data_IF_750088445033
#
_entry.id   IF_750088445033
#
_cell.length_a   1.000
_cell.length_b   1.000
_cell.length_c   1.000
_cell.angle_alpha   90.00
_cell.angle_beta   90.00
_cell.angle_gamma   90.00
#
_symmetry.space_group_name_H-M   'P 1'
#
loop_
_entity.id
_entity.type
_entity.pdbx_description
1 polymer ?
#
# COMPACT_ATOMS: atom_id res chain seq x y z
N UNK A 1 5.90 -30.66 4.72
CA UNK A 1 6.98 -30.20 5.75
C UNK A 1 8.36 -30.32 5.11
N UNK A 2 9.21 -29.24 5.01
CA UNK A 2 10.80 -29.77 4.65
C UNK A 2 11.33 -29.21 5.86
N UNK A 3 12.38 -30.08 6.24
CA UNK A 3 13.22 -29.79 8.00
C UNK A 3 14.55 -30.13 7.43
N UNK A 4 15.45 -29.45 7.60
CA UNK A 4 17.12 -29.62 7.09
C UNK A 4 17.43 -29.39 8.46
N UNK A 5 18.98 -30.24 8.67
CA UNK A 5 19.84 -30.19 9.91
C UNK A 5 20.82 -29.03 9.14
N UNK A 6 21.60 -28.27 10.16
CA UNK A 6 22.48 -26.92 10.34
C UNK A 6 21.72 -26.05 9.03
N UNK A 7 23.01 -25.84 8.23
CA UNK A 7 22.33 -25.01 7.08
C UNK A 7 22.19 -25.74 5.98
N UNK A 8 21.45 -26.83 5.69
CA UNK A 8 21.16 -27.71 4.90
C UNK A 8 19.85 -26.53 3.87
N UNK A 9 20.66 -27.05 2.59
CA UNK A 9 19.17 -26.54 1.49
C UNK A 9 18.09 -27.36 1.13
N UNK A 10 16.68 -26.86 0.84
CA UNK A 10 15.83 -27.88 0.32
C UNK A 10 15.08 -27.66 -0.88
N UNK A 11 15.37 -28.54 -1.84
CA UNK A 11 14.53 -28.15 -3.23
C UNK A 11 13.02 -29.20 -2.98
N UNK A 12 12.55 -28.08 -3.49
CA UNK A 12 10.60 -29.35 -3.53
C UNK A 12 10.29 -28.54 -4.98
N UNK A 13 9.93 -29.87 -6.01
CA UNK A 13 9.22 -29.51 -7.26
C UNK A 13 8.26 -30.28 -6.93
N UNK A 14 6.60 -29.26 -7.89
CA UNK A 14 5.46 -30.22 -7.86
C UNK A 14 5.15 -29.78 -9.43
N UNK A 15 4.10 -30.90 -9.88
CA UNK A 15 3.58 -30.96 -11.08
C UNK A 15 2.59 -30.05 -11.08
N UNK A 16 1.76 -30.17 -9.82
CA UNK A 16 0.48 -29.30 -9.69
C UNK A 16 0.90 -28.35 -8.50
N UNK A 17 -0.47 -27.77 -7.94
CA UNK A 17 0.41 -26.72 -6.74
C UNK A 17 0.81 -27.11 -5.88
N UNK A 18 1.69 -26.10 -4.90
CA UNK A 18 2.55 -26.84 -3.66
C UNK A 18 2.04 -26.01 -2.51
N UNK A 19 1.17 -27.36 -1.14
CA UNK A 19 1.04 -26.54 -0.04
C UNK A 19 1.79 -27.23 1.18
N UNK A 20 2.53 -25.91 1.73
CA UNK A 20 3.60 -25.92 2.27
C UNK A 20 3.19 -26.15 3.85
N UNK A 21 3.42 -27.41 4.76
CA UNK A 21 3.36 -27.45 6.10
C UNK A 21 4.17 -26.70 6.55
N UNK A 22 4.36 -26.61 8.33
CA UNK A 22 5.67 -26.00 9.21
C UNK A 22 7.01 -27.13 8.22
N UNK A 23 8.12 -25.80 8.15
CA UNK A 23 8.82 -26.34 7.50
C UNK A 23 10.08 -25.19 8.18
N UNK A 24 11.22 -25.73 8.23
CA UNK A 24 12.82 -25.17 9.03
C UNK A 24 13.91 -25.43 7.79
N UNK A 25 14.06 -24.66 7.17
CA UNK A 25 15.38 -24.57 6.43
C UNK A 25 16.47 -23.88 6.72
N UNK A 26 17.76 -24.33 6.90
CA UNK A 26 18.44 -23.59 7.59
C UNK A 26 19.55 -22.88 6.24
N UNK A 27 19.29 -23.40 5.21
CA UNK A 27 19.72 -22.83 4.10
C UNK A 27 18.92 -22.49 3.13
N UNK A 28 19.59 -22.48 1.74
CA UNK A 28 18.44 -22.03 0.76
C UNK A 28 17.30 -22.78 0.55
N UNK A 29 15.92 -22.34 0.53
CA UNK A 29 14.72 -23.08 -0.03
C UNK A 29 14.71 -22.84 -1.54
N UNK A 30 14.24 -23.84 -2.59
CA UNK A 30 13.53 -23.51 -3.62
C UNK A 30 12.17 -24.51 -3.80
N UNK A 31 11.52 -23.86 -4.00
CA UNK A 31 9.88 -23.95 -3.78
C UNK A 31 9.25 -23.86 -5.49
N UNK A 32 8.79 -25.19 -6.00
CA UNK A 32 8.67 -24.92 -7.41
C UNK A 32 7.05 -25.92 -7.78
N UNK A 33 5.97 -25.13 -8.32
CA UNK A 33 4.51 -25.23 -8.34
C UNK A 33 4.59 -25.50 -9.73
N UNK A 34 4.52 -26.27 -10.93
CA UNK A 34 4.91 -25.98 -12.12
C UNK A 34 3.22 -25.78 -12.96
N UNK A 35 2.23 -25.82 -12.35
CA UNK A 35 1.00 -25.66 -12.92
C UNK A 35 -0.02 -24.91 -11.89
N UNK A 36 0.74 -24.71 -10.89
CA UNK A 36 -0.64 -24.62 -9.73
C UNK A 36 0.31 -23.59 -8.77
N UNK A 37 -0.98 -23.23 -7.91
CA UNK A 37 -0.43 -22.19 -6.50
C UNK A 37 0.65 -23.03 -5.67
N UNK A 38 1.55 -21.69 -5.12
CA UNK A 38 2.01 -22.11 -3.59
C UNK A 38 1.21 -21.64 -2.84
N UNK A 39 0.85 -21.99 -1.71
CA UNK A 39 0.53 -21.65 -0.76
C UNK A 39 1.18 -22.08 0.67
N UNK A 40 0.86 -21.54 2.09
CA UNK A 40 1.61 -21.99 3.17
C UNK A 40 0.33 -22.41 4.08
N UNK A 41 0.04 -23.58 4.87
CA UNK A 41 -0.69 -23.57 5.98
C UNK A 41 0.17 -23.66 7.32
N UNK A 42 1.56 -23.44 7.48
CA UNK A 42 1.81 -23.85 8.75
C UNK A 42 3.23 -22.53 8.52
N UNK A 43 3.93 -22.13 9.91
CA UNK A 43 4.81 -20.95 9.70
C UNK A 43 6.12 -21.74 8.80
N UNK A 44 7.09 -21.09 7.55
CA UNK A 44 8.06 -21.04 7.34
C UNK A 44 9.03 -20.06 7.98
N UNK A 45 10.15 -21.14 8.11
CA UNK A 45 11.03 -20.22 8.89
C UNK A 45 12.46 -20.67 8.15
N UNK A 46 12.75 -19.93 6.92
CA UNK A 46 14.16 -20.35 5.75
C UNK A 46 15.01 -19.34 6.19
N UNK A 47 16.32 -19.50 6.96
CA UNK A 47 17.14 -18.86 7.48
C UNK A 47 18.60 -18.41 5.89
N UNK A 48 18.32 -19.19 4.89
CA UNK A 48 18.87 -18.68 3.76
C UNK A 48 18.13 -18.22 2.32
N UNK A 49 18.42 -18.40 2.02
CA UNK A 49 17.66 -17.37 0.19
C UNK A 49 16.72 -18.10 0.07
N UNK A 50 15.32 -17.32 -0.31
CA UNK A 50 13.96 -18.66 -0.49
C UNK A 50 13.71 -18.16 -1.82
N UNK A 51 13.03 -19.17 -2.85
CA UNK A 51 12.40 -19.04 -4.12
C UNK A 51 11.08 -19.17 -4.37
N UNK A 52 10.31 -18.91 -4.57
CA UNK A 52 8.98 -19.60 -5.06
C UNK A 52 8.25 -19.13 -6.24
N UNK A 53 8.60 -20.19 -6.98
CA UNK A 53 8.31 -20.27 -8.64
C UNK A 53 6.88 -21.32 -8.91
N UNK A 54 6.22 -19.82 -9.38
CA UNK A 54 4.72 -20.76 -10.18
C UNK A 54 5.37 -20.84 -12.01
N UNK A 55 5.03 -22.32 -12.34
CA UNK A 55 5.44 -22.15 -13.77
C UNK A 55 4.09 -21.70 -14.05
N UNK A 56 3.36 -21.84 -14.50
CA UNK A 56 1.50 -21.50 -14.94
C UNK A 56 1.47 -19.83 -14.88
N UNK A 57 0.99 -19.13 -15.39
CA UNK A 57 0.74 -17.65 -15.67
C UNK A 57 -0.62 -17.41 -15.08
N UNK A 58 -0.81 -16.42 -14.16
CA UNK A 58 -1.89 -16.48 -13.46
C UNK A 58 -2.28 -17.36 -12.26
N UNK A 59 -0.92 -17.41 -11.43
CA UNK A 59 -0.97 -18.64 -10.25
C UNK A 59 -0.61 -17.81 -9.05
N UNK A 60 -1.14 -17.97 -7.90
CA UNK A 60 -1.03 -17.20 -6.89
C UNK A 60 0.23 -17.69 -6.43
N UNK A 61 0.50 -17.16 -5.10
CA UNK A 61 1.64 -17.21 -3.83
C UNK A 61 1.54 -17.07 -2.69
N UNK A 62 0.74 -17.44 -2.30
CA UNK A 62 -0.20 -17.21 -0.89
C UNK A 62 0.88 -17.52 0.51
N UNK A 63 1.79 -16.99 0.94
CA UNK A 63 2.85 -17.07 2.21
C UNK A 63 2.05 -16.27 3.26
N UNK A 64 0.86 -16.77 3.66
CA UNK A 64 0.09 -16.18 4.74
C UNK A 64 0.20 -16.10 6.51
N UNK A 65 1.10 -17.40 6.42
CA UNK A 65 0.97 -17.66 8.11
C UNK A 65 1.84 -16.77 8.84
N UNK A 66 0.93 -16.41 9.78
CA UNK A 66 1.45 -15.28 11.15
C UNK A 66 2.75 -15.34 11.60
N UNK A 67 3.22 -16.60 11.37
CA UNK A 67 4.60 -16.52 11.76
C UNK A 67 5.93 -17.01 11.09
N UNK A 68 5.90 -17.26 9.97
CA UNK A 68 6.51 -16.84 8.59
C UNK A 68 8.03 -15.94 9.60
N UNK A 69 9.11 -16.59 9.01
CA UNK A 69 9.98 -15.90 8.95
C UNK A 69 11.33 -15.90 7.83
N UNK A 70 11.47 -15.14 6.96
CA UNK A 70 12.65 -15.13 5.96
C UNK A 70 13.76 -14.54 6.59
N UNK A 71 14.93 -15.22 6.70
CA UNK A 71 15.83 -14.04 7.22
C UNK A 71 16.93 -13.51 6.44
N UNK A 72 16.59 -13.90 5.53
CA UNK A 72 17.18 -13.69 3.78
C UNK A 72 16.12 -13.15 3.06
N UNK A 73 17.07 -12.92 1.60
CA UNK A 73 15.95 -12.61 0.45
C UNK A 73 14.55 -13.18 0.06
N UNK A 74 13.76 -12.85 -0.53
CA UNK A 74 12.73 -14.09 -0.52
C UNK A 74 12.58 -13.49 -2.28
N UNK A 75 12.79 -14.50 -3.08
CA UNK A 75 12.14 -14.15 -4.37
C UNK A 75 10.64 -14.87 -4.85
N UNK A 76 9.78 -14.07 -5.53
CA UNK A 76 8.98 -14.60 -6.04
C UNK A 76 8.77 -14.97 -7.53
N UNK A 77 8.65 -15.70 -8.05
CA UNK A 77 8.98 -15.67 -9.39
C UNK A 77 7.63 -16.05 -10.42
N UNK A 78 7.23 -15.90 -11.48
CA UNK A 78 6.26 -15.99 -12.07
C UNK A 78 6.75 -16.65 -13.83
N UNK A 79 6.52 -18.00 -14.00
CA UNK A 79 7.38 -18.75 -15.11
C UNK A 79 8.40 -18.82 -14.38
N UNK A 80 9.39 -20.10 -15.12
CA UNK A 80 11.27 -20.26 -14.61
C UNK A 80 11.93 -19.54 -15.48
N UNK A 81 11.81 -18.50 -16.06
CA UNK A 81 11.83 -17.10 -16.34
C UNK A 81 11.59 -15.73 -15.92
N UNK A 82 10.94 -16.05 -15.19
CA UNK A 82 10.65 -14.28 -14.77
C UNK A 82 9.90 -13.99 -15.55
N UNK A 83 8.86 -14.25 -16.44
CA UNK A 83 8.00 -13.81 -17.70
C UNK A 83 6.87 -14.16 -17.65
N UNK A 84 5.80 -13.73 -16.44
CA UNK A 84 4.93 -14.70 -16.34
C UNK A 84 4.00 -13.34 -15.13
N UNK A 85 2.58 -13.24 -15.52
CA UNK A 85 2.21 -12.18 -14.43
C UNK A 85 1.54 -13.16 -13.55
N UNK A 86 1.66 -12.59 -12.11
CA UNK A 86 0.92 -13.31 -10.77
C UNK A 86 -0.23 -12.76 -11.15
N UNK A 87 -1.15 -13.48 -10.45
CA UNK A 87 -2.29 -13.23 -9.93
C UNK A 87 -2.05 -12.60 -8.58
N UNK A 88 -2.39 -13.58 -7.63
CA UNK A 88 -2.31 -12.91 -6.12
C UNK A 88 -1.43 -13.26 -5.80
N UNK A 89 -0.56 -11.94 -4.58
CA UNK A 89 0.31 -12.61 -4.04
C UNK A 89 0.03 -11.64 -2.26
N UNK A 90 -0.04 -12.65 -1.25
CA UNK A 90 0.12 -12.84 -0.11
C UNK A 90 1.61 -12.72 0.69
N UNK A 91 1.92 -12.21 1.42
CA UNK A 91 3.03 -11.80 1.71
C UNK A 91 3.69 -12.13 3.39
N UNK A 92 3.89 -12.36 4.11
CA UNK A 92 3.90 -12.38 5.46
C UNK A 92 5.46 -12.46 5.97
N UNK A 93 6.22 -11.62 6.35
CA UNK A 93 7.23 -11.83 7.43
C UNK A 93 7.26 -11.26 8.36
N UNK A 94 8.27 -12.34 9.49
CA UNK A 94 8.55 -11.35 11.00
C UNK A 94 9.42 -10.37 10.66
N UNK A 95 10.53 -10.20 9.60
CA UNK A 95 11.22 -8.95 8.96
C UNK A 95 10.40 -7.62 8.97
N UNK A 96 11.59 -6.79 8.15
CA UNK A 96 11.33 -5.88 7.54
C UNK A 96 10.81 -6.60 5.71
N UNK A 97 10.10 -5.65 4.99
CA UNK A 97 10.12 -5.97 3.45
C UNK A 97 10.55 -4.74 2.46
N UNK A 98 11.18 -5.09 2.26
CA UNK A 98 11.76 -3.87 1.15
C UNK A 98 11.76 -4.55 -0.49
N UNK A 99 10.62 -4.22 -0.96
CA UNK A 99 10.21 -4.85 -2.24
C UNK A 99 11.71 -4.12 -3.07
N UNK A 100 11.90 -5.10 -3.86
CA UNK A 100 13.23 -5.26 -4.70
C UNK A 100 13.60 -5.75 -6.15
N UNK A 101 14.23 -5.49 -6.85
CA UNK A 101 14.53 -6.01 -8.61
C UNK A 101 14.79 -7.61 -8.63
N UNK A 102 14.86 -8.39 -9.45
CA UNK A 102 14.93 -9.07 -9.70
C UNK A 102 16.85 -9.48 -9.25
N UNK A 103 17.29 -8.70 -9.60
CA UNK A 103 18.70 -8.47 -9.72
C UNK A 103 19.82 -8.53 -8.62
N UNK A 104 19.19 -8.45 -7.44
CA UNK A 104 19.58 -7.90 -6.30
C UNK A 104 20.72 -8.47 -5.39
N UNK A 105 20.99 -7.93 -4.70
CA UNK A 105 22.56 -8.29 -3.13
C UNK A 105 22.49 -9.45 -2.38
N UNK A 106 20.77 -10.13 -2.33
CA UNK A 106 20.57 -11.29 -1.56
C UNK A 106 20.53 -10.90 -0.29
N UNK A 107 19.93 -9.42 0.44
CA UNK A 107 19.97 -9.12 1.43
C UNK A 107 18.28 -9.19 2.38
N UNK A 108 18.69 -9.50 3.68
CA UNK A 108 17.49 -9.78 4.62
C UNK A 108 16.58 -8.89 4.35
N UNK A 109 15.16 -8.94 4.33
CA UNK A 109 13.86 -8.47 4.22
C UNK A 109 13.85 -7.68 2.89
N UNK A 110 14.50 -8.27 1.75
CA UNK A 110 14.39 -8.04 0.36
C UNK A 110 13.03 -8.84 -0.12
N UNK A 111 11.79 -9.04 -0.78
CA UNK A 111 10.99 -8.65 -1.61
C UNK A 111 11.22 -8.72 -2.72
N UNK A 112 11.55 -9.84 -3.60
CA UNK A 112 11.76 -9.90 -4.90
C UNK A 112 10.56 -10.15 -6.08
N UNK A 113 9.64 -9.14 -6.53
CA UNK A 113 8.82 -10.11 -7.38
C UNK A 113 9.32 -9.93 -8.58
N UNK A 114 9.44 -11.19 -8.97
CA UNK A 114 9.98 -11.60 -10.50
C UNK A 114 8.92 -12.24 -11.56
N UNK A 115 8.30 -10.90 -11.91
CA UNK A 115 6.92 -11.59 -12.75
C UNK A 115 7.32 -11.08 -13.86
N UNK A 116 6.28 -10.44 -14.95
CA UNK A 116 6.64 -10.35 -16.47
C UNK A 116 7.34 -9.12 -16.49
N UNK A 117 7.75 -8.18 -15.46
CA UNK A 117 8.25 -7.25 -14.71
C UNK A 117 8.73 -7.27 -13.73
N UNK A 118 9.93 -7.13 -12.99
CA UNK A 118 9.88 -6.86 -11.82
C UNK A 118 8.93 -6.46 -11.04
N UNK A 119 8.33 -6.02 -9.67
CA UNK A 119 7.09 -5.70 -9.16
C UNK A 119 6.43 -6.15 -10.03
N UNK A 120 5.77 -6.12 -10.51
CA UNK A 120 4.41 -6.45 -11.39
C UNK A 120 3.42 -7.75 -10.61
N UNK A 121 2.30 -7.30 -10.21
CA UNK A 121 1.28 -8.12 -9.84
C UNK A 121 -0.13 -7.96 -10.32
N UNK A 122 -0.72 -9.27 -10.70
CA UNK A 122 -1.97 -9.45 -11.74
C UNK A 122 -2.99 -9.13 -11.07
N UNK A 123 -2.96 -9.41 -9.73
CA UNK A 123 -4.02 -9.51 -9.05
C UNK A 123 -3.41 -8.76 -7.53
N UNK A 124 -4.52 -9.34 -6.31
CA UNK A 124 -4.12 -8.81 -5.23
C UNK A 124 -2.68 -8.79 -5.06
N UNK A 125 -2.26 -7.38 -4.40
CA UNK A 125 -1.11 -7.34 -3.56
C UNK A 125 -0.93 -7.39 -1.95
N UNK A 126 -0.78 -8.55 -1.05
CA UNK A 126 -1.28 -8.23 0.81
C UNK A 126 0.34 -8.34 0.48
N UNK A 127 0.99 -7.61 2.04
CA UNK A 127 1.76 -7.76 2.59
C UNK A 127 1.73 -7.28 4.06
N UNK A 128 2.50 -7.56 5.15
CA UNK A 128 2.15 -7.87 6.19
C UNK A 128 3.69 -7.95 6.77
N UNK A 129 4.41 -7.06 7.01
CA UNK A 129 5.82 -7.08 7.72
C UNK A 129 5.35 -6.93 9.72
N UNK A 130 5.62 -7.79 10.50
CA UNK A 130 5.68 -8.16 11.69
C UNK A 130 6.24 -6.65 12.61
N UNK A 131 7.37 -7.09 12.39
CA UNK A 131 8.57 -6.09 13.38
C UNK A 131 9.36 -5.36 12.77
N UNK A 132 9.44 -5.23 11.66
CA UNK A 132 9.66 -4.23 10.50
C UNK A 132 9.22 -3.23 9.58
N UNK A 133 9.55 -2.07 8.80
CA UNK A 133 9.10 -1.64 8.00
C UNK A 133 8.63 -2.53 7.02
N UNK A 134 7.74 -1.71 5.84
CA UNK A 134 7.65 -1.82 4.90
C UNK A 134 8.04 -0.90 3.88
N UNK A 135 9.51 -1.04 2.74
CA UNK A 135 10.10 -0.15 2.27
C UNK A 135 9.90 -0.55 0.29
N UNK A 136 10.31 0.13 -0.55
CA UNK A 136 10.56 -0.22 -1.86
C UNK A 136 11.75 0.69 -2.22
N UNK A 137 12.43 -0.42 -3.19
CA UNK A 137 13.43 -0.07 -4.27
C UNK A 137 13.27 0.17 -5.50
N UNK A 138 12.04 -0.47 -5.74
CA UNK A 138 11.22 -0.54 -7.11
C UNK A 138 10.20 -0.15 -7.51
N UNK A 139 9.46 0.44 -8.53
CA UNK A 139 8.31 0.46 -8.79
C UNK A 139 7.15 -0.29 -8.23
N UNK A 140 6.33 -0.30 -8.07
CA UNK A 140 4.98 -1.68 -8.14
C UNK A 140 4.26 -1.15 -9.16
N UNK A 141 3.85 -2.09 -9.70
CA UNK A 141 2.75 -1.97 -10.90
C UNK A 141 1.79 -3.32 -10.28
N UNK A 142 0.64 -2.81 -10.02
CA UNK A 142 -0.76 -3.91 -8.78
C UNK A 142 -2.22 -3.55 -9.98
N UNK A 143 -2.61 -4.45 -10.42
CA UNK A 143 -3.48 -4.12 -11.24
C UNK A 143 -4.79 -4.70 -10.56
N UNK A 144 -4.94 -5.26 -9.23
CA UNK A 144 -5.95 -5.45 -8.24
C UNK A 144 -5.64 -4.54 -6.80
N UNK A 145 -6.15 -4.76 -5.47
CA UNK A 145 -6.10 -4.23 -4.21
C UNK A 145 -4.76 -4.41 -3.82
N UNK A 146 -4.07 -3.23 -2.90
CA UNK A 146 -2.86 -3.18 -2.08
C UNK A 146 -3.53 -3.49 -1.31
N UNK A 147 -3.29 -4.07 0.06
CA UNK A 147 -3.18 -4.31 1.50
C UNK A 147 -1.81 -4.14 1.95
N UNK A 148 -1.38 -3.67 2.69
CA UNK A 148 -0.62 -3.06 3.30
C UNK A 148 -0.60 -3.54 4.93
N UNK A 149 0.47 -4.03 5.90
CA UNK A 149 0.19 -3.93 7.15
C UNK A 149 1.37 -3.90 7.89
N UNK A 150 1.94 -3.18 8.96
CA UNK A 150 2.90 -3.19 9.71
C UNK A 150 2.64 -3.03 11.46
N UNK A 151 3.47 -3.18 11.81
CA UNK A 151 3.50 -3.05 13.80
C UNK A 151 3.15 -1.59 13.78
N UNK A 152 1.99 -1.18 14.70
CA UNK A 152 1.76 0.20 14.85
C UNK A 152 2.89 1.37 15.33
N UNK A 153 4.21 0.55 15.72
CA UNK A 153 5.35 1.62 15.83
C UNK A 153 6.29 1.49 14.16
N UNK A 154 5.59 1.13 13.44
CA UNK A 154 6.47 0.72 12.08
C UNK A 154 6.18 1.76 11.28
N UNK A 155 6.94 1.65 9.90
CA UNK A 155 5.99 3.28 8.57
C UNK A 155 6.14 1.60 7.16
N UNK A 156 5.49 2.77 6.36
CA UNK A 156 5.00 2.00 5.19
C UNK A 156 5.55 3.23 4.50
N UNK A 157 6.76 2.80 3.07
CA UNK A 157 6.96 3.45 2.03
C UNK A 157 6.76 3.25 0.93
N UNK A 158 6.00 3.69 0.12
CA UNK A 158 6.06 3.21 -0.84
C UNK A 158 5.68 4.64 -1.91
N UNK A 159 7.13 5.18 -1.82
CA UNK A 159 7.46 6.34 -2.80
C UNK A 159 8.07 6.92 -4.03
N UNK A 160 7.89 5.64 -4.92
CA UNK A 160 8.66 5.89 -5.95
C UNK A 160 7.83 5.96 -6.96
N UNK A 161 7.83 7.31 -7.78
CA UNK A 161 7.46 8.20 -8.77
C UNK A 161 6.34 7.69 -9.84
N UNK A 162 7.21 5.58 -9.87
CA UNK A 162 6.52 4.96 -10.95
C UNK A 162 5.22 4.18 -10.68
N UNK A 163 5.27 4.03 -9.02
CA UNK A 163 4.15 3.07 -9.00
C UNK A 163 3.01 2.92 -9.55
N UNK A 164 2.41 2.09 -9.87
CA UNK A 164 0.87 2.48 -10.48
C UNK A 164 -0.23 1.42 -10.13
N UNK A 165 -0.57 1.32 -8.99
CA UNK A 165 -1.78 1.13 -8.47
C UNK A 165 -2.98 1.27 -8.79
N UNK A 166 -3.71 0.28 -9.55
CA UNK A 166 -4.81 0.02 -10.36
C UNK A 166 -6.16 0.13 -10.00
N UNK A 167 -5.86 -0.92 -8.48
CA UNK A 167 -7.01 -1.01 -7.47
C UNK A 167 -6.62 -0.45 -6.64
N UNK A 168 -7.16 -0.44 -5.42
CA UNK A 168 -7.63 0.42 -4.10
C UNK A 168 -6.31 -0.08 -3.27
N UNK A 169 -5.90 1.10 -2.75
CA UNK A 169 -4.84 0.97 -2.03
C UNK A 169 -4.81 1.31 -0.03
N UNK A 170 -5.07 -0.13 0.63
CA UNK A 170 -5.75 0.08 1.94
C UNK A 170 -4.33 -0.11 3.16
N UNK A 171 -4.43 0.53 3.92
CA UNK A 171 -3.76 0.40 5.03
C UNK A 171 -4.58 -0.27 6.37
N UNK A 172 -4.21 -1.72 6.50
CA UNK A 172 -5.19 -2.54 7.50
C UNK A 172 -4.53 -1.32 8.75
N UNK A 173 -2.84 -1.38 8.96
CA UNK A 173 -2.41 -0.65 10.16
C UNK A 173 -0.61 -0.18 9.67
N UNK A 174 -0.58 0.93 10.16
CA UNK A 174 0.92 1.87 10.31
C UNK A 174 1.10 2.87 10.99
N UNK A 175 2.22 2.95 11.10
CA UNK A 175 2.47 4.58 11.74
C UNK A 175 2.87 5.09 10.87
N UNK A 176 3.75 5.64 10.50
CA UNK A 176 4.00 6.47 8.93
C UNK A 176 3.52 6.29 7.61
N UNK A 177 3.04 6.67 6.98
CA UNK A 177 2.51 6.18 5.29
C UNK A 177 2.92 6.84 4.47
N UNK A 178 3.86 6.92 3.96
CA UNK A 178 4.02 7.31 2.53
C UNK A 178 3.49 6.51 1.11
N UNK A 179 2.86 7.17 0.20
CA UNK A 179 2.40 6.55 -1.29
C UNK A 179 2.61 7.19 -1.88
N UNK A 180 3.10 6.89 -3.25
CA UNK A 180 3.12 7.77 -4.66
C UNK A 180 2.96 6.94 -5.66
N UNK A 181 1.89 7.47 -6.51
CA UNK A 181 1.51 6.80 -7.87
C UNK A 181 1.81 7.79 -8.77
N UNK A 182 2.25 7.03 -10.18
CA UNK A 182 2.19 7.71 -11.17
C UNK A 182 1.07 7.90 -11.64
N UNK A 183 -0.11 7.47 -11.50
CA UNK A 183 -1.38 7.97 -12.12
C UNK A 183 -2.45 8.45 -10.95
N UNK A 184 -3.51 8.26 -10.92
CA UNK A 184 -4.52 8.37 -10.09
C UNK A 184 -4.44 7.38 -8.74
N UNK A 185 -5.24 7.76 -7.31
CA UNK A 185 -4.31 6.66 -6.58
C UNK A 185 -5.95 6.52 -5.90
N UNK A 186 -6.25 5.44 -6.18
CA UNK A 186 -7.94 4.74 -5.05
C UNK A 186 -7.36 4.63 -3.77
N UNK A 187 -7.89 5.56 -2.55
CA UNK A 187 -7.80 4.86 -1.49
C UNK A 187 -8.57 3.96 -0.77
N UNK A 188 -7.93 2.83 0.18
CA UNK A 188 -8.69 1.56 0.42
C UNK A 188 -8.78 1.99 1.81
N UNK A 189 -9.73 1.08 2.73
CA UNK A 189 -9.79 1.69 4.66
C UNK A 189 -8.57 1.44 4.93
N UNK A 190 -8.17 2.29 5.68
CA UNK A 190 -7.23 2.69 5.91
C UNK A 190 -6.49 2.93 7.87
N UNK A 191 -6.01 2.61 8.22
CA UNK A 191 -5.81 2.82 9.75
C UNK A 191 -4.48 3.75 9.88
N UNK A 192 -3.71 4.92 10.22
CA UNK A 192 -2.36 5.40 9.83
C UNK A 192 -2.49 6.21 11.61
N UNK A 193 -1.45 6.02 12.40
CA UNK A 193 -1.11 6.36 13.63
C UNK A 193 -0.51 8.08 13.54
N UNK A 194 0.36 8.01 12.63
CA UNK A 194 1.17 8.85 12.48
C UNK A 194 0.72 9.73 11.11
N UNK A 195 1.96 10.20 10.16
CA UNK A 195 2.04 11.22 9.04
C UNK A 195 1.14 10.20 8.10
N UNK A 196 0.24 10.70 7.20
CA UNK A 196 -0.07 9.94 6.25
C UNK A 196 0.23 10.78 4.79
N UNK A 197 0.67 10.77 4.39
CA UNK A 197 1.52 11.56 3.05
C UNK A 197 1.04 10.62 1.68
N UNK A 198 0.23 11.53 0.36
CA UNK A 198 -0.35 10.45 -0.47
C UNK A 198 0.05 11.11 -1.43
N UNK A 199 0.09 10.55 -3.10
CA UNK A 199 0.93 11.99 -4.21
C UNK A 199 0.31 11.04 -4.95
N UNK A 200 -0.21 11.66 -6.58
CA UNK A 200 -0.86 11.74 -7.50
C UNK A 200 -0.08 12.19 -8.30
N UNK A 201 0.36 11.79 -9.00
CA UNK A 201 1.75 13.09 -10.00
C UNK A 201 1.93 12.73 -11.26
N UNK A 202 1.16 12.20 -12.53
CA UNK A 202 0.87 12.55 -13.71
C UNK A 202 -0.10 12.33 -14.04
N UNK A 203 -1.41 12.87 -13.14
CA UNK A 203 -2.31 13.73 -13.75
C UNK A 203 -3.83 12.65 -13.35
N UNK A 204 -3.79 11.90 -12.68
CA UNK A 204 -4.73 11.47 -11.63
C UNK A 204 -5.28 11.92 -10.21
N UNK A 205 -6.87 11.90 -10.17
CA UNK A 205 -7.24 12.42 -8.61
C UNK A 205 -6.86 11.38 -7.93
N UNK A 206 -6.89 11.72 -6.64
CA UNK A 206 -6.71 10.74 -5.18
C UNK A 206 -8.39 10.71 -5.27
N UNK A 207 -8.89 9.94 -4.94
CA UNK A 207 -9.94 9.19 -4.54
C UNK A 207 -9.92 8.15 -3.44
N UNK A 208 -10.78 7.88 -2.53
CA UNK A 208 -11.37 7.03 -1.71
C UNK A 208 -12.43 6.01 -1.48
N UNK A 209 -12.30 4.86 -1.35
CA UNK A 209 -13.60 3.90 -1.28
C UNK A 209 -13.63 3.48 -0.20
N UNK A 210 -13.25 3.47 0.73
CA UNK A 210 -12.81 2.96 2.22
C UNK A 210 -12.88 4.07 3.39
N UNK A 211 -13.54 3.80 4.32
CA UNK A 211 -13.08 4.59 5.31
C UNK A 211 -11.67 4.85 5.84
N UNK A 212 -11.35 5.91 5.71
CA UNK A 212 -9.49 6.25 6.77
C UNK A 212 -9.79 7.08 7.91
N UNK A 213 -9.16 6.32 8.95
CA UNK A 213 -8.97 6.58 10.05
C UNK A 213 -7.67 7.17 10.35
N UNK A 214 -7.31 8.30 10.46
CA UNK A 214 -6.19 8.90 10.28
C UNK A 214 -5.88 9.76 11.35
N UNK A 215 -4.89 9.74 12.57
CA UNK A 215 -4.76 10.65 13.95
C UNK A 215 -3.63 11.00 13.75
N UNK A 216 -2.53 10.84 12.70
CA UNK A 216 -1.41 11.87 12.43
C UNK A 216 -1.88 12.91 11.38
N UNK A 217 -1.37 14.05 11.19
CA UNK A 217 -1.38 14.79 9.82
C UNK A 217 -1.41 14.54 8.46
N UNK A 218 -2.15 14.62 7.69
CA UNK A 218 -2.62 14.01 6.35
C UNK A 218 -1.73 15.18 5.17
N UNK A 219 -1.49 14.60 4.08
CA UNK A 219 -0.68 15.11 3.15
C UNK A 219 -1.32 14.52 1.91
N UNK A 220 -2.19 15.34 0.86
CA UNK A 220 -2.65 15.03 -0.64
C UNK A 220 -2.19 15.60 -1.17
N UNK A 221 -1.31 15.25 -2.09
CA UNK A 221 -0.71 15.89 -3.65
C UNK A 221 -1.27 15.37 -4.36
N UNK A 222 -1.40 16.56 -5.39
CA UNK A 222 -1.75 16.07 -7.18
C UNK A 222 -1.28 16.77 -8.08
N UNK A 223 -1.53 16.33 -9.15
CA UNK A 223 -0.40 17.31 -10.52
C UNK A 223 -2.02 18.54 -10.60
N UNK A 224 -1.54 19.66 -10.99
CA UNK A 224 -2.13 20.53 -11.47
C UNK A 224 -3.70 20.31 -12.28
N UNK A 225 -4.60 21.05 -11.89
CA UNK A 225 -5.84 20.92 -12.68
C UNK A 225 -6.58 19.53 -12.21
N UNK A 226 -5.91 18.59 -11.46
CA UNK A 226 -6.70 17.26 -10.73
C UNK A 226 -7.05 17.52 -9.72
N UNK A 227 -8.23 16.76 -9.01
CA UNK A 227 -9.00 16.64 -8.10
C UNK A 227 -8.54 15.85 -6.82
N UNK A 228 -9.18 15.93 -5.85
CA UNK A 228 -8.86 15.24 -4.50
C UNK A 228 -10.24 15.11 -3.96
N UNK A 229 -10.93 13.78 -3.79
CA UNK A 229 -12.31 13.75 -3.64
C UNK A 229 -12.57 12.46 -2.77
N UNK A 230 -12.80 12.87 -1.19
CA UNK A 230 -12.48 12.00 0.09
C UNK A 230 -13.58 12.27 0.67
N UNK A 231 -14.87 11.34 -0.62
CA UNK A 231 -16.00 11.58 0.29
C UNK A 231 -16.15 10.32 1.30
N UNK A 232 -15.87 9.36 1.51
CA UNK A 232 -16.42 8.33 2.61
C UNK A 232 -16.38 9.51 3.50
N UNK A 233 -16.64 8.61 4.86
CA UNK A 233 -16.74 9.44 5.80
C UNK A 233 -15.55 8.73 7.20
N UNK A 234 -14.98 9.65 6.72
CA UNK A 234 -13.61 9.43 7.16
C UNK A 234 -13.30 10.03 8.61
N UNK A 235 -11.89 9.73 9.22
CA UNK A 235 -11.96 10.74 10.24
C UNK A 235 -10.35 11.08 10.42
N UNK A 236 -10.26 12.11 10.21
CA UNK A 236 -9.00 12.89 10.58
C UNK A 236 -8.80 14.14 11.56
N UNK A 237 -8.08 13.21 12.10
CA UNK A 237 -7.79 13.79 13.99
C UNK A 237 -6.91 15.06 13.98
N UNK A 238 -5.97 15.63 13.00
CA UNK A 238 -5.13 16.20 13.05
C UNK A 238 -5.68 16.91 11.73
N UNK A 239 -3.97 18.08 11.33
CA UNK A 239 -4.28 18.97 9.96
C UNK A 239 -4.36 18.29 8.64
N UNK A 240 -5.34 18.35 7.88
CA UNK A 240 -5.16 18.03 6.67
C UNK A 240 -4.89 19.12 5.63
N UNK A 241 -4.21 18.62 4.69
CA UNK A 241 -3.29 19.28 3.88
C UNK A 241 -3.40 19.50 2.39
N UNK A 242 -4.15 20.00 1.25
CA UNK A 242 -3.97 19.31 -0.06
C UNK A 242 -3.22 20.44 -1.01
N UNK A 243 -2.37 19.67 -1.50
CA UNK A 243 -1.04 20.57 -2.23
C UNK A 243 -1.39 20.21 -3.57
N UNK A 244 -1.21 20.99 -4.31
CA UNK A 244 -0.96 20.90 -5.95
C UNK A 244 0.54 20.73 -5.90
N UNK A 245 1.29 19.90 -7.05
CA UNK A 245 2.50 19.55 -7.13
C UNK A 245 2.82 20.85 -8.06
N UNK A 246 1.82 21.52 -9.13
CA UNK A 246 2.36 22.51 -9.88
C UNK A 246 0.80 23.17 -10.34
N UNK A 247 0.87 23.98 -10.73
CA UNK A 247 -0.86 25.11 -10.65
C UNK A 247 -1.58 24.96 -9.44
N UNK A 248 -2.74 24.46 -9.74
CA UNK A 248 -4.13 24.62 -8.66
C UNK A 248 -4.74 23.13 -8.90
N UNK A 249 -5.13 22.80 -7.82
CA UNK A 249 -6.21 22.27 -7.55
C UNK A 249 -7.61 22.50 -8.18
N UNK A 250 -7.77 21.00 -9.28
CA UNK A 250 -9.28 21.19 -10.03
C UNK A 250 -10.57 21.29 -8.38
N UNK A 251 -10.60 20.54 -8.10
CA UNK A 251 -11.87 20.63 -7.13
C UNK A 251 -11.29 19.49 -5.51
N UNK A 252 -12.56 20.19 -4.67
CA UNK A 252 -11.84 19.29 -3.37
C UNK A 252 -12.89 19.11 -2.62
N UNK A 253 -13.16 17.33 -2.39
CA UNK A 253 -14.39 16.76 -1.26
C UNK A 253 -13.56 16.40 -0.53
N UNK A 254 -14.03 16.37 1.05
CA UNK A 254 -13.91 16.08 1.86
C UNK A 254 -15.08 15.87 3.09
N UNK A 255 -14.91 14.69 3.10
CA UNK A 255 -16.00 14.12 4.78
C UNK A 255 -14.99 13.90 5.51
N UNK A 256 -14.79 14.41 7.12
CA UNK A 256 -14.58 14.58 7.95
C UNK A 256 -15.63 13.77 9.30
N UNK A 257 -15.07 12.91 9.89
CA UNK A 257 -16.22 12.88 10.91
C UNK A 257 -16.11 13.52 11.83
N UNK A 258 -14.75 14.21 12.19
CA UNK A 258 -15.07 15.36 13.48
C UNK A 258 -14.74 16.90 12.75
N UNK A 259 -14.48 17.57 13.50
CA UNK A 259 -14.37 19.41 13.23
C UNK A 259 -13.25 19.27 12.19
N UNK A 260 -13.47 20.30 11.10
CA UNK A 260 -12.22 20.28 9.73
C UNK A 260 -11.94 21.83 9.94
N UNK A 261 -10.88 22.25 9.82
CA UNK A 261 -10.16 23.37 9.69
C UNK A 261 -9.38 22.83 8.44
N UNK A 262 -9.95 23.89 7.65
CA UNK A 262 -9.39 24.55 6.28
C UNK A 262 -8.32 25.41 6.11
N UNK A 263 -7.06 24.76 5.61
CA UNK A 263 -5.67 25.53 5.24
C UNK A 263 -5.42 26.21 4.22
N UNK A 264 -4.94 26.87 3.98
CA UNK A 264 -4.36 27.66 2.42
C UNK A 264 -5.01 26.78 1.25
N UNK A 265 -5.65 27.57 0.78
CA UNK A 265 -6.31 26.22 -0.16
C UNK A 265 -6.80 27.41 -1.24
N UNK A 266 -6.59 26.58 -2.84
CA UNK A 266 -6.98 27.16 -4.19
C UNK A 266 -7.57 26.30 -4.93
N UNK A 267 -8.67 26.65 -5.11
CA UNK A 267 -9.75 25.07 -6.39
C UNK A 267 -9.97 26.31 -7.83
N UNK A 268 -9.41 25.56 -8.78
CA UNK A 268 -10.49 26.46 -9.57
C UNK A 268 -11.83 25.80 -10.01
N UNK A 269 -12.18 24.84 -9.17
CA UNK A 269 -13.71 24.37 -9.34
C UNK A 269 -14.25 24.45 -8.04
N UNK A 270 -14.88 23.08 -7.67
CA UNK A 270 -15.83 23.44 -6.66
C UNK A 270 -15.02 22.52 -5.33
N UNK A 271 -15.46 23.31 -4.12
CA UNK A 271 -14.90 22.81 -2.63
C UNK A 271 -16.10 22.45 -2.15
N UNK A 272 -15.88 21.06 -2.00
CA UNK A 272 -17.25 20.60 -0.72
C UNK A 272 -16.26 20.02 0.44
N UNK A 273 -16.76 20.31 1.82
CA UNK A 273 -16.45 19.95 2.81
C UNK A 273 -17.75 19.61 3.49
N UNK A 274 -17.69 18.28 3.86
CA UNK A 274 -18.68 17.61 5.32
C UNK A 274 -17.80 17.66 6.70
N UNK A 275 -18.23 17.94 7.65
CA UNK A 275 -17.37 17.59 8.94
C UNK A 275 -18.73 17.30 10.06
N UNK A 276 -18.37 16.27 10.77
CA UNK A 276 -19.03 15.68 11.84
C UNK A 276 -19.27 16.97 13.09
N UNK A 277 -18.84 18.02 13.11
CA UNK A 277 -18.55 18.99 14.21
C UNK A 277 -18.69 20.40 13.31
N UNK A 278 -18.02 21.72 13.90
CA UNK A 278 -17.37 22.78 13.02
C UNK A 278 -16.51 22.66 12.09
N UNK A 279 -16.68 23.59 11.03
CA UNK A 279 -15.97 24.02 9.75
C UNK A 279 -15.34 25.42 10.16
N UNK A 280 -14.37 25.19 9.84
CA UNK A 280 -13.23 26.47 10.43
C UNK A 280 -12.52 26.79 9.25
N UNK A 281 -12.01 28.04 9.24
CA UNK A 281 -10.30 28.36 8.44
C UNK A 281 -9.18 28.86 8.81
N UNK A 282 -8.27 28.62 8.75
CA UNK A 282 -6.92 29.07 9.68
C UNK A 282 -5.91 30.33 8.54
N UNK A 283 -6.37 30.09 7.24
CA UNK A 283 -5.90 30.82 5.80
C UNK A 283 -6.65 30.82 4.90
N UNK A 284 -6.16 31.69 3.77
CA UNK A 284 -6.59 32.18 2.65
C UNK A 284 -7.48 31.08 1.88
N UNK A 285 -8.93 30.71 1.89
CA UNK A 285 -9.22 29.68 1.26
C UNK A 285 -9.91 30.70 -0.40
N UNK A 286 -9.16 30.30 -1.74
CA UNK A 286 -10.11 30.84 -2.82
C UNK A 286 -10.65 29.47 -3.47
N UNK A 287 -11.58 29.82 -3.64
CA UNK A 287 -12.78 28.74 -4.71
C UNK A 287 -13.71 29.55 -6.15
N UNK A 288 -13.18 28.65 -6.81
CA UNK A 288 -13.53 29.26 -8.37
C UNK A 288 -14.93 29.49 -8.76
N UNK A 289 -14.79 27.56 -8.17
CA UNK A 289 -16.31 27.16 -8.50
C UNK A 289 -17.49 27.24 -7.13
N UNK A 290 -18.31 27.04 -6.71
CA UNK A 290 -19.19 26.29 -5.90
C UNK A 290 -18.57 25.90 -4.37
N UNK A 291 -18.59 26.88 -3.27
CA UNK A 291 -18.56 26.32 -1.92
C UNK A 291 -19.65 25.75 -1.28
N UNK A 292 -19.46 24.44 -0.92
CA UNK A 292 -20.58 23.79 -0.15
C UNK A 292 -19.82 23.24 1.24
N UNK A 293 -20.04 23.75 1.89
CA UNK A 293 -19.73 23.62 3.51
C UNK A 293 -21.47 22.96 4.48
N UNK A 294 -21.13 22.09 4.81
CA UNK A 294 -21.86 21.42 5.93
C UNK A 294 -21.44 20.18 7.21
N UNK A 295 -22.57 20.82 7.97
CA UNK A 295 -22.11 20.30 9.27
C UNK A 295 -23.32 19.35 9.67
N UNK A 296 -22.79 18.10 9.94
CA UNK A 296 -24.38 17.08 10.40
C UNK A 296 -24.37 17.21 11.69
N UNK A 297 -23.65 17.63 12.55
CA UNK A 297 -23.35 17.94 13.96
C UNK A 297 -24.85 19.01 13.99
N UNK A 298 -25.80 18.71 15.67
CA UNK A 298 -26.61 19.56 15.32
C UNK A 298 -26.55 20.76 15.94
N UNK A 299 -25.18 21.00 16.27
CA UNK A 299 -24.74 22.73 16.88
C UNK A 299 -23.15 23.20 15.99
N UNK A 300 -22.28 22.70 15.40
CA UNK A 300 -21.70 22.17 14.10
C UNK A 300 -21.88 23.97 13.50
N UNK A 301 -20.60 24.85 13.74
CA UNK A 301 -20.62 26.12 13.62
C UNK A 301 -20.36 26.03 12.26
N UNK A 302 -20.28 26.99 10.83
CA UNK A 302 -19.40 26.99 10.03
C UNK A 302 -19.30 28.66 10.17
N UNK A 303 -17.48 28.74 10.46
CA UNK A 303 -16.53 29.91 10.71
C UNK A 303 -15.63 30.37 9.34
N UNK A 304 -16.00 31.00 8.51
CA UNK A 304 -15.13 31.21 7.01
C UNK A 304 -14.63 32.02 7.55
N UNK A 305 -13.47 32.37 8.07
CA UNK A 305 -13.36 34.13 8.62
C UNK A 305 -12.11 34.63 7.73
N UNK A 306 -11.64 33.91 7.09
CA UNK A 306 -10.72 34.12 5.77
C UNK A 306 -10.80 33.79 4.33
N UNK A 307 -11.62 33.70 4.21
CA UNK A 307 -12.52 33.41 2.97
C UNK A 307 -12.43 34.71 2.09
#
# INVERSE_FOLDING_TARGET
>A
ALTTDGGGAATVVNASGLKLTTSTVGGALSATATTGNISNSGALTIAGTATFITGAAGSNIILDHASNAFSDSVTLKAGSLGNRTFDDITFVDSGAVTFQTSVDTDADGELLIDGSTDGAVGGDLSVRSINGNITQNIALTVTGTTTLQVDPSKNITLDNVFNNFQGAVGITRGNNVALVDAGAIVLGASIVSGTYGVTATSGGDITDTGVLAITGASTFTVAGGQSILLDESSTYSSTVTFVPSSGTIAAVTINDSDEFELQALTVTGDLTVTAGDDITDSDTVTVGGDLSATTDASSGAINLGTL
#
